data_IF_156669114728
#
_entry.id   IF_156669114728
#
_cell.length_a   1.000
_cell.length_b   1.000
_cell.length_c   1.000
_cell.angle_alpha   90.00
_cell.angle_beta   90.00
_cell.angle_gamma   90.00
#
_symmetry.space_group_name_H-M   'P 1'
#
loop_
_entity.id
_entity.type
_entity.pdbx_description
1 polymer ?
#
# COMPACT_ATOMS: atom_id res chain seq x y z
N UNK A 1 -4.95 -23.35 8.23
CA UNK A 1 -5.69 -21.92 7.15
C UNK A 1 -5.28 -20.75 8.04
N UNK A 2 -4.62 -19.60 7.11
CA UNK A 2 -4.49 -18.53 7.48
C UNK A 2 -5.61 -17.89 8.78
N UNK A 3 -5.40 -17.06 9.69
CA UNK A 3 -6.49 -16.58 10.43
C UNK A 3 -6.01 -14.89 10.49
N UNK A 4 -7.33 -14.48 10.40
CA UNK A 4 -6.82 -12.43 10.12
C UNK A 4 -7.35 -12.04 11.67
N UNK A 5 -7.56 -12.76 12.64
CA UNK A 5 -7.08 -12.31 13.81
C UNK A 5 -5.81 -13.06 14.84
N UNK A 6 -5.61 -13.97 14.30
CA UNK A 6 -4.12 -14.60 14.60
C UNK A 6 -3.51 -15.01 13.44
N UNK A 7 -2.68 -13.81 12.98
CA UNK A 7 -2.28 -13.57 11.95
C UNK A 7 -0.57 -14.23 11.79
N UNK A 8 -0.19 -14.91 11.05
CA UNK A 8 1.30 -15.13 10.61
C UNK A 8 1.71 -13.97 10.13
N UNK A 9 3.20 -13.13 11.02
CA UNK A 9 3.61 -11.55 10.74
C UNK A 9 4.57 -12.78 9.48
N UNK A 10 4.80 -12.38 8.46
CA UNK A 10 5.99 -12.80 7.38
C UNK A 10 6.76 -11.60 6.78
N UNK A 11 6.09 -10.88 6.97
CA UNK A 11 7.03 -9.58 6.55
C UNK A 11 6.86 -8.20 7.54
N UNK A 12 8.01 -7.95 8.50
CA UNK A 12 8.30 -6.74 9.10
C UNK A 12 8.92 -5.98 8.19
N UNK A 13 8.33 -4.75 8.83
CA UNK A 13 9.00 -3.31 8.40
C UNK A 13 9.67 -2.68 9.49
N UNK A 14 10.68 -2.23 9.38
CA UNK A 14 11.78 -1.84 10.26
C UNK A 14 12.21 -0.34 9.47
N UNK A 15 11.36 0.78 9.73
CA UNK A 15 12.21 2.14 9.32
C UNK A 15 11.20 3.26 10.15
N UNK A 16 12.04 3.74 10.67
CA UNK A 16 11.60 5.21 11.37
C UNK A 16 10.52 6.01 11.07
N UNK A 17 9.20 5.67 11.72
CA UNK A 17 7.78 5.85 11.83
C UNK A 17 7.19 5.39 10.67
N UNK A 18 7.67 4.03 10.40
CA UNK A 18 6.70 2.97 9.49
C UNK A 18 6.83 1.80 10.01
N UNK A 19 7.43 1.44 11.20
CA UNK A 19 7.57 0.23 11.94
C UNK A 19 6.51 -0.45 12.18
N UNK A 20 6.36 -1.46 11.21
CA UNK A 20 4.71 -2.28 11.54
C UNK A 20 5.15 -3.72 11.09
N UNK A 21 4.11 -4.68 10.81
CA UNK A 21 4.28 -6.46 10.96
C UNK A 21 2.98 -5.92 9.55
N UNK A 22 3.38 -6.90 8.75
CA UNK A 22 2.18 -7.34 7.63
C UNK A 22 2.22 -8.93 7.30
N UNK A 23 1.22 -9.61 7.60
CA UNK A 23 0.82 -10.73 7.26
C UNK A 23 0.03 -10.96 5.92
N UNK A 24 1.03 -11.18 4.63
CA UNK A 24 -0.01 -11.72 3.10
C UNK A 24 -0.88 -12.87 3.55
N UNK A 25 -1.85 -12.80 3.99
CA UNK A 25 -3.09 -13.99 4.20
C UNK A 25 -3.69 -14.14 3.07
N UNK A 26 -3.75 -13.46 1.98
CA UNK A 26 -4.18 -14.27 0.46
C UNK A 26 -2.84 -15.37 0.05
N UNK A 27 -1.61 -14.77 -0.06
CA UNK A 27 -0.39 -15.38 -0.23
C UNK A 27 -0.48 -16.85 0.49
N UNK A 28 -0.41 -16.45 1.74
CA UNK A 28 -0.66 -17.97 2.78
C UNK A 28 -1.74 -18.38 2.55
N UNK A 29 -3.15 -18.08 1.85
CA UNK A 29 -4.60 -18.90 1.72
C UNK A 29 -4.38 -19.32 0.20
N UNK A 30 -3.30 -18.94 -0.73
CA UNK A 30 -3.45 -19.86 -1.61
C UNK A 30 -3.96 -19.00 -2.84
N UNK A 31 -4.83 -17.92 -2.47
CA UNK A 31 -5.15 -17.02 -3.73
C UNK A 31 -4.20 -16.37 -4.80
N UNK A 32 -4.66 -16.54 -5.50
CA UNK A 32 -3.33 -15.71 -7.05
C UNK A 32 -3.97 -14.59 -7.62
N UNK A 33 -5.12 -14.07 -7.57
CA UNK A 33 -6.04 -13.01 -8.05
C UNK A 33 -6.12 -11.74 -7.06
N UNK A 34 -5.91 -12.01 -5.81
CA UNK A 34 -6.43 -11.52 -5.03
C UNK A 34 -6.00 -11.20 -3.54
N UNK A 35 -4.79 -9.93 -3.63
CA UNK A 35 -4.24 -9.67 -2.31
C UNK A 35 -5.43 -9.32 -0.65
N UNK A 36 -4.41 -9.98 -0.31
CA UNK A 36 -5.06 -9.62 1.11
C UNK A 36 -4.04 -9.46 2.22
N UNK A 37 -4.29 -8.55 3.25
CA UNK A 37 -2.88 -8.37 4.10
C UNK A 37 -3.45 -7.72 5.66
N UNK A 38 -3.25 -8.67 6.51
CA UNK A 38 -3.18 -7.86 8.01
C UNK A 38 -1.93 -7.05 8.22
N UNK A 39 -2.32 -5.66 8.29
CA UNK A 39 -1.30 -5.01 8.80
C UNK A 39 -1.57 -4.62 10.73
N UNK A 40 -0.11 -4.83 11.29
CA UNK A 40 -0.01 -4.48 12.84
C UNK A 40 0.44 -3.43 12.72
N UNK A 41 0.12 -2.15 13.02
CA UNK A 41 0.65 -0.43 13.12
C UNK A 41 0.61 -0.20 14.77
N UNK A 42 1.90 -0.29 15.14
CA UNK A 42 2.46 0.24 16.90
C UNK A 42 1.59 1.47 17.02
N UNK A 43 1.99 1.66 18.41
CA UNK A 43 1.70 3.47 18.48
C UNK A 43 2.40 4.50 17.97
N UNK A 44 2.36 5.50 17.41
CA UNK A 44 3.42 6.77 16.73
C UNK A 44 3.45 6.30 15.63
N UNK A 45 3.57 5.05 14.91
CA UNK A 45 3.95 4.21 13.58
C UNK A 45 2.64 4.47 12.09
N UNK A 46 3.19 4.62 11.05
CA UNK A 46 2.12 4.66 9.93
C UNK A 46 2.61 3.69 9.47
N UNK A 47 1.28 3.10 8.59
CA UNK A 47 1.48 1.80 7.67
C UNK A 47 2.38 1.55 6.46
N UNK A 48 1.88 2.74 6.25
CA UNK A 48 3.07 3.34 4.77
C UNK A 48 2.68 4.88 4.59
N UNK A 49 3.51 5.10 3.52
CA UNK A 49 3.60 7.20 3.33
C UNK A 49 1.93 6.84 2.42
N UNK A 50 1.75 8.78 2.48
CA UNK A 50 0.49 8.75 1.94
C UNK A 50 0.65 8.50 0.13
N UNK A 51 0.08 7.67 -0.33
CA UNK A 51 -0.20 7.50 -1.60
C UNK A 51 -1.18 7.42 -2.58
N UNK A 52 -1.23 6.66 -3.70
CA UNK A 52 -2.44 6.58 -4.53
C UNK A 52 -1.74 5.19 -5.75
N UNK A 53 -2.69 4.42 -5.80
CA UNK A 53 -2.79 3.26 -6.81
C UNK A 53 -3.14 3.99 -8.25
N UNK A 54 -2.95 3.39 -9.52
CA UNK A 54 -3.69 3.83 -10.59
C UNK A 54 -4.34 2.31 -11.34
N UNK A 55 -3.79 1.12 -11.13
CA UNK A 55 -4.38 0.10 -11.32
C UNK A 55 -5.10 -0.59 -10.46
N UNK A 56 -4.43 -0.68 -8.91
CA UNK A 56 -5.46 -1.13 -7.75
C UNK A 56 -6.55 -0.52 -7.15
N UNK A 57 -7.67 -0.71 -6.90
CA UNK A 57 -8.51 -0.66 -6.10
C UNK A 57 -8.43 -1.21 -4.40
N UNK A 58 -8.29 -0.52 -3.61
CA UNK A 58 -8.25 -1.13 -2.39
C UNK A 58 -9.23 -1.21 -1.49
N UNK A 59 -9.60 -1.78 -0.67
CA UNK A 59 -10.79 -1.84 0.55
C UNK A 59 -10.12 -2.17 1.85
N UNK A 60 -10.17 -1.15 2.64
CA UNK A 60 -10.00 -1.40 4.16
C UNK A 60 -10.72 -1.97 4.73
N UNK A 61 -10.41 -2.86 6.01
CA UNK A 61 -11.03 -2.82 6.91
C UNK A 61 -10.27 -2.76 8.17
N UNK A 62 -10.88 -2.41 9.22
CA UNK A 62 -10.67 -1.79 10.57
C UNK A 62 -11.03 -3.06 11.84
N UNK A 63 -9.72 -3.86 12.13
CA UNK A 63 -10.16 -5.11 12.56
C UNK A 63 -10.15 -4.79 14.46
N UNK A 64 -9.22 -3.79 15.04
CA UNK A 64 -8.96 -3.33 16.22
C UNK A 64 -8.29 -2.33 16.33
N UNK A 65 -8.46 -1.71 17.40
CA UNK A 65 -7.72 -0.12 17.54
C UNK A 65 -8.13 1.07 16.46
N UNK A 66 -7.89 2.26 16.41
CA UNK A 66 -8.70 3.49 16.25
C UNK A 66 -7.81 4.13 15.46
N UNK A 67 -7.47 3.86 14.55
CA UNK A 67 -6.06 4.09 13.59
C UNK A 67 -6.85 6.20 12.87
N UNK A 68 -6.25 6.66 12.61
CA UNK A 68 -6.11 7.71 12.06
C UNK A 68 -5.95 7.76 10.14
N UNK A 69 -6.74 7.85 9.21
CA UNK A 69 -6.82 8.15 8.00
C UNK A 69 -7.19 9.23 7.38
N UNK A 70 -5.98 9.18 6.92
CA UNK A 70 -5.44 11.03 5.64
C UNK A 70 -5.99 10.66 4.50
N UNK A 71 -6.73 10.98 4.15
CA UNK A 71 -7.39 11.05 2.61
C UNK A 71 -7.26 12.81 1.62
N UNK A 72 -7.32 13.14 0.73
CA UNK A 72 -7.64 14.80 -0.11
C UNK A 72 -8.26 15.11 0.79
N UNK A 73 -9.81 14.75 1.20
CA UNK A 73 -10.67 15.47 2.38
C UNK A 73 -9.86 15.99 3.87
N UNK A 74 -8.69 15.16 4.44
CA UNK A 74 -8.72 15.54 5.13
C UNK A 74 -8.08 14.17 6.48
N UNK A 75 -7.85 14.56 7.74
CA UNK A 75 -7.76 13.25 8.34
C UNK A 75 -9.45 13.17 9.15
N UNK A 76 -9.54 12.02 9.39
CA UNK A 76 -10.13 10.79 10.31
C UNK A 76 -10.11 10.13 11.42
N UNK A 77 -10.80 9.65 12.00
CA UNK A 77 -10.42 8.18 13.02
C UNK A 77 -11.52 7.54 12.30
N UNK A 78 -10.90 6.44 12.43
CA UNK A 78 -11.73 4.72 11.90
C UNK A 78 -11.49 4.03 13.60
N UNK A 79 -12.82 3.54 13.36
CA UNK A 79 -13.43 2.54 14.53
C UNK A 79 -13.15 1.03 14.03
N UNK A 80 -13.52 -0.09 15.08
CA UNK A 80 -13.49 -1.38 14.56
C UNK A 80 -14.66 -1.39 13.90
N UNK A 81 -14.45 -2.14 12.79
CA UNK A 81 -16.08 -2.85 11.99
C UNK A 81 -15.45 -1.71 10.74
N UNK A 82 -15.11 -0.55 10.78
CA UNK A 82 -14.98 0.67 9.43
C UNK A 82 -14.37 -0.50 8.58
N UNK A 83 -14.84 0.36 7.52
CA UNK A 83 -15.05 -0.72 5.45
C UNK A 83 -14.43 1.11 5.20
N UNK A 84 -13.34 1.00 4.20
CA UNK A 84 -12.78 2.44 3.29
C UNK A 84 -12.55 1.73 2.30
N UNK A 85 -13.77 2.27 1.39
CA UNK A 85 -12.60 2.36 -0.61
C UNK A 85 -11.92 3.21 -0.37
N UNK A 86 -10.73 2.35 -1.08
CA UNK A 86 -9.75 3.40 -1.93
C UNK A 86 -9.35 3.37 -3.58
N UNK A 87 -10.23 4.46 -4.34
CA UNK A 87 -10.68 3.95 -5.68
C UNK A 87 -9.19 4.55 -6.19
N UNK A 88 -9.10 4.16 -7.09
CA UNK A 88 -7.96 4.34 -8.22
C UNK A 88 -7.67 5.92 -8.05
N UNK A 89 -6.69 6.32 -8.71
CA UNK A 89 -6.23 7.58 -8.90
C UNK A 89 -6.05 8.57 -7.45
N UNK A 90 -5.99 10.07 -7.92
CA UNK A 90 -5.60 11.19 -6.84
C UNK A 90 -6.88 10.88 -5.60
N UNK A 91 -8.18 10.74 -6.25
CA UNK A 91 -8.99 10.45 -5.13
C UNK A 91 -9.06 9.63 -4.55
N UNK A 92 -8.23 8.26 -4.31
CA UNK A 92 -8.15 7.33 -3.11
C UNK A 92 -7.01 7.55 -2.68
N UNK A 93 -6.32 8.69 -2.66
CA UNK A 93 -5.17 8.86 -2.00
C UNK A 93 -5.31 8.61 -0.27
N UNK A 94 -4.33 7.98 0.20
CA UNK A 94 -4.85 7.24 1.41
C UNK A 94 -2.95 7.12 2.42
N UNK A 95 -3.32 7.16 3.32
CA UNK A 95 -2.29 6.92 4.81
C UNK A 95 -3.10 6.81 6.05
N UNK A 96 -2.36 5.58 6.39
CA UNK A 96 -3.11 5.17 7.83
C UNK A 96 -1.61 5.52 8.94
N UNK A 97 -2.07 6.05 10.06
CA UNK A 97 -1.03 6.39 11.24
C UNK A 97 -2.16 5.88 12.51
N UNK A 98 -1.23 5.52 13.20
CA UNK A 98 -2.19 5.11 14.73
C UNK A 98 -1.47 6.36 15.48
N UNK A 99 -2.44 7.21 16.14
CA UNK A 99 -1.94 8.19 17.18
C UNK A 99 -2.65 7.64 18.69
N UNK A 100 -2.65 6.40 18.61
CA UNK A 100 -3.24 5.88 20.06
C UNK A 100 -2.36 5.34 20.40
N UNK A 101 -2.59 4.58 21.42
CA UNK A 101 -1.65 3.74 22.96
C UNK A 101 -1.74 2.38 22.79
N UNK A 102 -2.32 1.92 21.82
CA UNK A 102 -2.60 0.64 21.86
C UNK A 102 -2.03 0.25 20.08
N UNK A 103 -1.73 -1.10 19.81
CA UNK A 103 -1.58 -1.39 18.72
C UNK A 103 -3.03 -1.70 17.73
N UNK A 104 -2.62 -0.95 16.25
CA UNK A 104 -3.95 -0.94 15.26
C UNK A 104 -3.78 -2.23 14.12
N UNK A 105 -4.95 -2.65 13.88
CA UNK A 105 -5.07 -3.76 13.21
C UNK A 105 -6.00 -3.38 12.03
N UNK A 106 -5.51 -3.65 10.61
CA UNK A 106 -5.97 -3.62 9.87
C UNK A 106 -5.70 -4.45 8.56
N UNK A 107 -7.56 -5.04 8.21
CA UNK A 107 -6.67 -5.59 6.80
C UNK A 107 -7.72 -5.03 5.80
N UNK A 108 -6.45 -4.96 5.12
CA UNK A 108 -6.13 -4.71 3.60
C UNK A 108 -6.77 -5.72 2.20
N UNK A 109 -7.73 -5.20 1.64
CA UNK A 109 -7.69 -5.97 0.20
C UNK A 109 -7.59 -5.71 -1.18
N UNK A 110 -7.36 -5.98 -2.05
CA UNK A 110 -6.82 -5.25 -3.62
C UNK A 110 -7.10 -6.87 -4.77
N UNK A 111 -7.36 -6.32 -5.45
CA UNK A 111 -6.67 -7.31 -6.60
C UNK A 111 -5.34 -7.38 -6.62
N UNK A 112 -4.80 -8.20 -7.16
CA UNK A 112 -3.30 -8.90 -7.66
C UNK A 112 -3.08 -9.54 -8.87
N UNK A 113 -2.02 -9.20 -8.99
CA UNK A 113 -1.36 -10.09 -10.78
C UNK A 113 -1.17 -8.75 -11.51
N UNK A 114 -1.35 -7.76 -11.52
CA UNK A 114 -1.07 -6.92 -12.48
C UNK A 114 -0.65 -5.54 -12.54
N UNK A 115 0.81 -5.00 -13.04
CA UNK A 115 1.24 -3.94 -12.94
C UNK A 115 0.91 -2.98 -12.35
N UNK A 116 1.36 -2.41 -11.30
CA UNK A 116 1.11 -0.95 -10.34
C UNK A 116 1.53 -0.15 -10.19
N UNK A 117 1.31 0.82 -10.67
CA UNK A 117 1.96 2.24 -10.19
C UNK A 117 1.50 3.24 -8.94
N UNK A 118 2.05 3.11 -8.46
CA UNK A 118 2.12 3.82 -7.06
C UNK A 118 2.64 5.32 -7.02
N UNK A 119 1.87 6.55 -6.62
CA UNK A 119 2.71 7.49 -6.56
C UNK A 119 2.33 7.97 -5.29
N UNK A 120 3.52 8.95 -4.52
CA UNK A 120 3.55 9.35 -3.17
C UNK A 120 3.79 10.71 -3.44
N UNK A 121 2.67 11.46 -3.40
CA UNK A 121 2.54 13.27 -3.57
C UNK A 121 3.21 13.85 -2.65
N UNK A 122 3.43 13.38 -0.93
CA UNK A 122 4.62 14.03 -0.42
C UNK A 122 5.91 13.66 -0.28
N UNK A 123 6.57 13.25 -1.16
CA UNK A 123 7.79 12.71 -1.25
C UNK A 123 7.82 12.93 -2.85
N UNK A 124 7.37 12.93 -3.91
CA UNK A 124 7.20 13.32 -5.18
C UNK A 124 7.77 11.59 -6.10
N UNK A 125 7.47 11.34 -5.28
CA UNK A 125 7.75 9.55 -5.89
C UNK A 125 6.92 8.89 -7.01
N UNK A 126 7.26 8.18 -7.85
CA UNK A 126 6.76 7.31 -8.46
C UNK A 126 7.24 5.63 -8.51
N UNK A 127 6.26 4.84 -8.20
CA UNK A 127 6.88 3.17 -7.96
C UNK A 127 5.89 2.55 -9.33
N UNK A 128 6.90 1.27 -9.55
CA UNK A 128 6.57 0.38 -10.39
C UNK A 128 6.69 -0.50 -9.80
N UNK A 129 5.41 -1.67 -9.96
CA UNK A 129 5.57 -2.79 -9.03
C UNK A 129 4.88 -3.49 -10.27
N UNK A 130 5.98 -4.33 -10.72
CA UNK A 130 4.90 -5.59 -11.13
C UNK A 130 5.10 -6.81 -9.95
N UNK A 131 3.90 -7.48 -9.79
CA UNK A 131 3.74 -8.72 -9.00
C UNK A 131 3.75 -9.79 -9.33
N UNK A 132 4.30 -10.33 -10.56
CA UNK A 132 4.44 -11.41 -11.04
C UNK A 132 5.51 -12.30 -10.68
N UNK A 133 4.97 -13.74 -10.39
CA UNK A 133 5.88 -14.48 -9.64
C UNK A 133 7.55 -14.73 -9.86
N UNK A 134 7.52 -14.11 -11.28
CA UNK A 134 8.93 -14.39 -11.71
C UNK A 134 9.36 -13.26 -11.72
N UNK A 135 10.54 -12.68 -10.76
CA UNK A 135 11.81 -11.53 -10.76
C UNK A 135 10.90 -10.02 -10.81
N UNK A 136 9.60 -10.05 -10.61
CA UNK A 136 8.73 -8.42 -10.21
C UNK A 136 9.79 -7.10 -10.41
N UNK A 137 9.52 -6.56 -11.23
CA UNK A 137 10.22 -4.96 -11.75
C UNK A 137 9.64 -4.59 -10.49
N UNK A 138 10.55 -4.03 -9.21
CA UNK A 138 10.38 -3.07 -8.21
C UNK A 138 11.38 -1.77 -8.26
N UNK A 139 10.42 -0.73 -8.90
CA UNK A 139 11.38 0.61 -8.65
C UNK A 139 10.66 1.90 -8.49
N UNK A 140 11.77 1.97 -7.65
CA UNK A 140 10.84 3.66 -7.04
C UNK A 140 11.84 4.90 -8.03
N UNK A 141 11.74 6.12 -8.87
CA UNK A 141 11.51 7.14 -9.16
C UNK A 141 11.44 8.16 -8.68
N UNK A 142 11.72 9.74 -9.07
CA UNK A 142 11.31 11.14 -8.66
C UNK A 142 10.87 11.67 -9.90
N UNK A 143 9.51 11.71 -9.98
CA UNK A 143 8.85 12.60 -10.94
C UNK A 143 9.43 13.45 -11.60
N UNK A 144 10.05 14.02 -10.91
CA UNK A 144 11.16 15.41 -11.54
C UNK A 144 12.55 14.87 -12.43
N UNK A 145 12.57 13.55 -12.43
CA UNK A 145 13.73 12.86 -13.23
C UNK A 145 13.00 12.27 -14.89
N UNK A 146 11.84 12.63 -14.84
CA UNK A 146 11.28 12.13 -16.25
C UNK A 146 11.97 12.80 -17.21
N UNK A 147 12.44 11.69 -18.33
CA UNK A 147 12.66 12.21 -19.35
C UNK A 147 11.67 12.16 -20.61
N UNK A 148 12.43 13.17 -21.91
CA UNK A 148 11.43 12.73 -23.13
C UNK A 148 11.61 11.45 -23.55
N UNK A 149 10.31 11.14 -24.68
CA UNK A 149 10.07 9.95 -25.40
C UNK A 149 11.52 9.71 -26.00
N UNK A 150 11.87 10.73 -26.60
CA UNK A 150 12.87 10.79 -27.30
C UNK A 150 14.46 10.89 -26.82
N UNK A 151 15.14 11.06 -25.54
CA UNK A 151 15.96 11.09 -25.25
C UNK A 151 16.91 9.78 -25.04
N UNK A 152 17.67 10.07 -25.34
CA UNK A 152 18.81 8.71 -26.02
C UNK A 152 18.67 7.39 -26.59
N UNK A 153 17.43 7.77 -27.42
CA UNK A 153 17.11 6.90 -28.88
C UNK A 153 18.51 7.53 -30.26
N UNK A 154 18.54 6.72 -30.75
CA UNK A 154 19.17 6.74 -31.63
C UNK A 154 18.27 6.81 -33.30
N UNK A 155 18.37 7.61 -34.13
CA UNK A 155 17.17 7.10 -35.50
C UNK A 155 18.09 5.70 -35.97
N UNK A 156 17.21 5.05 -36.47
CA UNK A 156 17.50 4.34 -37.57
C UNK A 156 18.54 4.42 -38.83
N UNK A 157 19.42 3.73 -38.87
CA UNK A 157 20.77 3.81 -39.65
C UNK A 157 19.49 3.31 -41.27
N UNK A 158 19.37 4.60 -42.03
CA UNK A 158 18.95 4.32 -43.39
C UNK A 158 19.86 4.02 -44.74
#
# INVERSE_FOLDING_TARGET
MPNIFEPHFDEPREHPGFDCRRARIGRQAGAERLGASVWEVPPGQAAYPYHFHYAEEELLFVLAGRPSLRTPEGWRELAPGDAVAFPVGERGAHQLVNRGEDAVRLLVVSPAGVPEICVYPDSGKVGIYDRAPIEGLRELYRRGDAVDYYEGEEPPAV
#
